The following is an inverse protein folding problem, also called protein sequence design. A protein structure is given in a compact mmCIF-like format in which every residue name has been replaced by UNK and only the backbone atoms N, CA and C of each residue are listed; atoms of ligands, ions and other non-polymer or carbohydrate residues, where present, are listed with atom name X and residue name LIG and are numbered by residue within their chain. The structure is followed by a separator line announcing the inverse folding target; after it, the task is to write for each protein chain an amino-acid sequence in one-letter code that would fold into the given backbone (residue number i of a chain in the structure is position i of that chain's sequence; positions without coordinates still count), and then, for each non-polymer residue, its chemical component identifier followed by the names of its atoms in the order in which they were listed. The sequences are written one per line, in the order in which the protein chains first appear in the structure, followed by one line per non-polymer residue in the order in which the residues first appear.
data_IF_950125134482
#
_entry.id   IF_950125134482
#
_cell.length_a   1.000
_cell.length_b   1.000
_cell.length_c   1.000
_cell.angle_alpha   90.00
_cell.angle_beta   90.00
_cell.angle_gamma   90.00
#
_symmetry.space_group_name_H-M   'P 1'
#
loop_
_entity.id
_entity.type
_entity.pdbx_description
1 polymer ?
#
# COMPACT_ATOMS: atom_id res chain seq x y z
N UNK A 1 -9.10 5.06 -0.99
CA UNK A 1 -8.30 5.89 0.22
C UNK A 1 -6.77 6.05 -0.34
N UNK A 2 -6.61 7.38 0.39
CA UNK A 2 -5.65 8.04 0.12
C UNK A 2 -4.50 7.36 0.68
N UNK A 3 -3.19 7.03 -0.06
CA UNK A 3 -1.81 6.42 0.41
C UNK A 3 -0.84 6.90 1.83
N UNK A 4 -1.12 7.90 1.50
CA UNK A 4 -0.50 9.27 3.28
C UNK A 4 -1.67 8.61 3.91
N UNK A 5 -2.97 8.41 4.23
CA UNK A 5 -3.43 8.21 5.36
C UNK A 5 -3.25 6.54 5.70
N UNK A 6 -2.65 5.47 4.63
CA UNK A 6 -2.70 4.32 5.20
C UNK A 6 -0.86 4.40 5.66
N UNK A 7 0.26 5.17 5.27
CA UNK A 7 1.12 5.06 5.76
C UNK A 7 0.90 5.44 7.11
N UNK A 8 0.18 6.84 7.37
CA UNK A 8 -0.23 7.01 8.90
C UNK A 8 -0.36 5.81 9.90
N UNK A 9 -1.84 5.11 9.70
CA UNK A 9 -2.25 4.58 10.34
C UNK A 9 -0.96 2.91 10.64
N UNK A 10 -0.17 2.96 9.54
CA UNK A 10 1.01 1.95 9.72
C UNK A 10 1.98 2.69 10.92
N UNK A 11 2.53 4.06 10.88
CA UNK A 11 3.14 4.58 11.59
C UNK A 11 2.47 4.60 12.85
N UNK A 12 1.48 5.13 12.76
CA UNK A 12 0.60 5.01 14.72
C UNK A 12 0.66 3.68 15.17
N UNK A 13 1.01 2.29 14.28
CA UNK A 13 0.28 1.25 14.56
C UNK A 13 -1.25 1.08 14.75
N UNK A 14 -1.95 1.62 14.08
CA UNK A 14 -3.58 1.71 13.98
C UNK A 14 -3.97 1.27 12.27
N UNK A 15 -3.26 0.46 11.38
CA UNK A 15 -3.57 -0.08 10.38
C UNK A 15 -4.63 -0.94 10.66
N UNK A 16 -4.60 -1.93 11.28
CA UNK A 16 -5.91 -2.32 11.83
C UNK A 16 -7.14 -2.31 11.55
N UNK A 17 -7.15 -0.95 12.49
CA UNK A 17 -8.71 -0.04 12.28
C UNK A 17 -8.93 0.17 10.71
N UNK A 18 -8.12 0.31 9.67
CA UNK A 18 -8.61 0.13 7.78
C UNK A 18 -8.62 -1.37 7.73
N UNK A 19 -8.47 -2.13 8.28
CA UNK A 19 -8.67 -3.69 7.94
C UNK A 19 -9.87 -4.11 8.38
N UNK A 20 -11.04 -3.85 7.72
CA UNK A 20 -12.28 -4.33 7.99
C UNK A 20 -12.48 -6.00 7.61
N UNK A 21 -13.15 -6.71 8.16
CA UNK A 21 -14.44 -8.21 7.69
C UNK A 21 -12.95 -8.81 7.77
N UNK A 22 -12.72 -9.81 6.72
CA UNK A 22 -11.99 -10.95 6.49
C UNK A 22 -10.70 -10.69 6.70
N UNK A 23 -10.44 -9.55 6.58
CA UNK A 23 -8.95 -8.67 6.28
C UNK A 23 -8.49 -7.96 7.47
N UNK A 24 -9.11 -8.45 8.82
CA UNK A 24 -8.53 -8.05 10.24
C UNK A 24 -7.82 -9.25 10.92
N UNK A 25 -8.16 -10.47 10.39
CA UNK A 25 -7.38 -11.53 10.76
C UNK A 25 -6.63 -12.22 10.15
N UNK A 26 -6.22 -11.12 8.89
CA UNK A 26 -5.57 -11.77 7.70
C UNK A 26 -3.61 -11.13 8.10
N UNK A 27 -3.08 -11.90 8.13
CA UNK A 27 -1.62 -11.78 8.06
C UNK A 27 -0.89 -10.65 6.94
N UNK A 28 0.00 -9.57 6.92
CA UNK A 28 -0.01 -8.68 6.51
C UNK A 28 0.64 -8.50 5.40
N UNK A 29 1.25 -9.82 5.16
CA UNK A 29 2.20 -10.35 3.98
C UNK A 29 0.98 -10.81 2.67
N UNK A 30 -0.12 -11.43 3.52
CA UNK A 30 -1.21 -11.53 2.46
C UNK A 30 -2.42 -10.30 1.81
N UNK A 31 -1.95 -9.41 2.42
CA UNK A 31 -2.74 -8.38 2.27
C UNK A 31 -2.30 -7.18 1.40
N UNK A 32 -2.90 -7.18 -0.19
CA UNK A 32 -2.27 -6.89 -1.20
C UNK A 32 -2.91 -5.34 -1.59
N UNK A 33 -2.28 -4.46 -1.50
CA UNK A 33 -2.30 -2.61 -1.63
C UNK A 33 -2.61 -2.49 -2.89
N UNK A 34 -3.82 -1.96 -3.75
CA UNK A 34 -4.07 -1.68 -5.06
C UNK A 34 -4.79 -0.28 -4.96
N UNK A 35 -4.23 0.37 -6.27
CA UNK A 35 -4.32 1.74 -6.46
C UNK A 35 -5.56 1.59 -7.79
N UNK A 36 -6.55 2.42 -7.61
CA UNK A 36 -7.57 2.78 -8.92
C UNK A 36 -7.11 3.54 -9.88
N UNK A 37 -7.18 2.76 -11.40
CA UNK A 37 -7.00 2.82 -12.21
C UNK A 37 -5.30 2.74 -12.87
N UNK A 38 -4.02 3.50 -11.72
CA UNK A 38 -3.14 3.25 -12.03
C UNK A 38 -2.39 4.02 -11.20
N UNK A 39 -1.46 3.45 -9.87
CA UNK A 39 -0.49 3.62 -9.52
C UNK A 39 0.30 5.11 -9.19
N UNK A 40 -0.09 5.78 -8.47
CA UNK A 40 0.11 7.29 -8.27
C UNK A 40 -0.05 7.92 -6.59
N UNK A 41 0.19 9.34 -6.58
CA UNK A 41 -0.29 10.05 -5.20
C UNK A 41 -1.31 10.71 -5.19
N UNK A 42 -1.94 10.78 -6.20
CA UNK A 42 -3.40 10.94 -6.71
C UNK A 42 -4.79 9.51 -6.27
N UNK A 43 -4.09 8.45 -6.44
CA UNK A 43 -4.95 7.25 -6.86
C UNK A 43 -5.38 7.25 -5.52
N UNK A 44 -6.83 6.70 -5.41
CA UNK A 44 -7.70 5.90 -4.13
C UNK A 44 -6.95 4.55 -4.07
N UNK A 45 -6.74 4.06 -3.14
CA UNK A 45 -6.06 2.76 -2.80
C UNK A 45 -7.16 1.87 -1.94
N UNK A 46 -7.14 0.29 -1.94
CA UNK A 46 -7.67 -0.63 -1.46
C UNK A 46 -6.63 -1.61 -1.67
N UNK A 47 -7.37 -2.34 -0.10
CA UNK A 47 -7.09 -3.31 0.67
C UNK A 47 -7.38 -4.72 -0.36
N UNK A 48 -6.98 -5.56 -0.81
CA UNK A 48 -7.55 -7.18 -1.14
C UNK A 48 -6.47 -7.82 -0.12
N UNK A 49 -7.85 -9.10 -0.43
CA UNK A 49 -6.47 -10.50 0.47
C UNK A 49 -5.81 -10.95 -1.01
N UNK A 50 -4.59 -11.51 -0.78
CA UNK A 50 -3.78 -12.07 -1.89
C UNK A 50 -4.39 -13.43 -1.82
N UNK A 51 -4.51 -13.61 -3.51
CA UNK A 51 -5.17 -14.86 -4.23
C UNK A 51 -3.99 -15.47 -4.85
N UNK A 52 -4.36 -16.79 -5.14
CA UNK A 52 -3.05 -17.52 -5.56
C UNK A 52 -3.36 -17.14 -7.46
N UNK A 53 -2.60 -16.46 -7.82
CA UNK A 53 -2.60 -15.96 -9.40
C UNK A 53 -3.12 -14.58 -9.55
N UNK A 54 -3.04 -13.95 -8.46
CA UNK A 54 -3.51 -12.10 -8.53
C UNK A 54 -2.36 -11.50 -9.01
N UNK A 55 -2.84 -11.28 -10.34
CA UNK A 55 -1.65 -10.44 -11.71
C UNK A 55 -1.60 -9.00 -10.71
N UNK A 56 -0.68 -8.56 -11.54
CA UNK A 56 -0.47 -6.82 -11.26
C UNK A 56 -1.53 -5.63 -11.60
N UNK A 57 -2.60 -6.38 -12.25
CA UNK A 57 -3.56 -5.44 -12.49
C UNK A 57 -5.14 -6.58 -12.77
N UNK A 58 -5.93 -6.14 -11.91
CA UNK A 58 -7.36 -6.59 -11.26
C UNK A 58 -8.25 -5.46 -11.72
N UNK A 59 -9.41 -6.25 -12.17
CA UNK A 59 -10.53 -5.84 -12.37
C UNK A 59 -12.38 -5.86 -11.17
N UNK A 60 -12.12 -5.18 -10.82
CA UNK A 60 -13.69 -5.33 -9.67
C UNK A 60 -14.66 -4.23 -9.69
N UNK A 61 -16.23 -4.33 -9.88
CA UNK A 61 -17.18 -3.09 -10.23
C UNK A 61 -16.88 -2.57 -11.18
N UNK A 62 -16.18 -2.96 -12.07
CA UNK A 62 -15.87 -2.30 -13.83
C UNK A 62 -14.64 -0.87 -13.53
N UNK A 63 -13.80 -1.14 -12.33
CA UNK A 63 -13.03 -0.25 -11.54
C UNK A 63 -11.56 -1.27 -12.24
N UNK A 64 -10.35 -0.77 -12.99
CA UNK A 64 -9.30 -1.17 -13.24
C UNK A 64 -8.32 -0.95 -11.73
N UNK A 65 -7.93 -2.09 -11.06
CA UNK A 65 -6.86 -1.79 -9.97
C UNK A 65 -5.32 -1.97 -10.40
N UNK A 66 -4.18 -0.97 -9.88
CA UNK A 66 -2.78 -1.91 -10.13
C UNK A 66 -2.02 -1.69 -9.02
N UNK A 67 -1.73 -3.15 -8.50
CA UNK A 67 -1.11 -3.42 -7.47
C UNK A 67 0.26 -2.67 -7.22
N UNK A 68 0.53 -1.87 -5.87
CA UNK A 68 1.52 -1.08 -5.76
C UNK A 68 2.43 -2.40 -4.42
N UNK A 69 1.58 -3.11 -3.82
CA UNK A 69 2.70 -3.99 -2.87
C UNK A 69 1.90 -4.34 -1.70
N UNK A 70 2.38 -5.74 -0.90
CA UNK A 70 1.69 -5.84 0.23
C UNK A 70 1.87 -4.97 1.26
N UNK A 71 1.19 -5.33 2.22
CA UNK A 71 1.10 -4.55 3.32
C UNK A 71 2.32 -5.16 4.29
N UNK A 72 2.53 -6.18 4.31
CA UNK A 72 4.29 -6.59 5.14
C UNK A 72 5.52 -5.02 4.12
N UNK A 73 5.52 -5.28 3.18
CA UNK A 73 6.11 -5.00 2.28
C UNK A 73 6.20 -3.50 2.31
N UNK A 74 5.05 -2.98 2.66
CA UNK A 74 4.84 -1.32 2.96
C UNK A 74 5.22 -0.80 4.10
N UNK A 75 4.87 -1.82 5.44
CA UNK A 75 5.57 -1.29 6.52
C UNK A 75 6.86 -1.16 6.35
N UNK A 76 7.72 -2.61 5.73
CA UNK A 76 9.44 -2.52 5.67
C UNK A 76 9.88 -1.52 4.98
N UNK A 77 9.06 -0.63 3.81
CA UNK A 77 9.65 0.18 2.86
C UNK A 77 9.65 2.19 4.00
N UNK A 78 8.11 2.19 4.74
CA UNK A 78 8.22 3.24 5.91
C UNK A 78 8.84 3.03 6.81
N UNK A 79 10.25 2.16 7.10
CA UNK A 79 10.60 1.53 8.62
C UNK A 79 12.31 2.19 7.72
N UNK A 80 11.73 1.61 6.99
CA UNK A 80 13.71 1.39 5.70
C UNK A 80 13.85 3.12 5.45
N UNK A 81 12.53 3.64 4.89
CA UNK A 81 12.66 5.27 4.64
C UNK A 81 12.91 6.37 6.06
N UNK A 82 12.13 6.40 6.93
CA UNK A 82 12.71 6.48 7.99
C UNK A 82 13.56 5.98 9.10
N UNK A 83 14.05 5.36 8.66
CA UNK A 83 15.86 4.93 9.20
C UNK A 83 17.10 5.84 8.49
N UNK A 84 16.63 5.98 7.44
CA UNK A 84 17.48 6.90 6.63
C UNK A 84 17.77 8.23 6.28
N UNK A 85 16.64 8.85 6.49
CA UNK A 85 16.32 10.31 6.69
C UNK A 85 15.77 10.74 7.97
N UNK A 86 15.77 11.97 8.82
CA UNK A 86 15.57 12.23 9.61
C UNK A 86 13.70 12.62 9.13
N UNK A 87 12.74 12.75 10.23
CA UNK A 87 11.64 13.09 10.14
C UNK A 87 10.76 13.74 8.66
N UNK A 88 10.38 12.02 8.33
CA UNK A 88 9.61 12.47 6.57
C UNK A 88 8.62 12.89 7.26
N UNK A 89 7.39 13.62 6.35
CA UNK A 89 5.74 13.59 6.33
C UNK A 89 5.29 12.65 5.89
N UNK A 90 4.31 12.30 5.81
CA UNK A 90 3.43 11.30 5.03
C UNK A 90 3.73 11.43 3.49
N UNK A 91 3.47 12.63 3.23
CA UNK A 91 3.03 13.04 1.55
C UNK A 91 4.75 12.58 0.81
N UNK A 92 6.12 13.08 1.65
CA UNK A 92 7.16 12.40 1.08
C UNK A 92 6.83 10.59 1.41
N UNK A 93 7.16 10.36 1.81
CA UNK A 93 7.00 8.86 1.99
C UNK A 93 6.11 8.18 0.83
N UNK A 94 4.95 8.63 0.71
CA UNK A 94 3.83 8.54 -0.52
C UNK A 94 5.51 8.38 -1.71
N UNK A 95 5.50 9.17 -2.32
CA UNK A 95 6.59 9.26 -3.46
C UNK A 95 7.78 8.41 -3.16
N UNK A 96 8.41 8.74 -2.35
CA UNK A 96 9.38 7.70 -1.91
C UNK A 96 9.04 6.22 -2.08
N UNK A 97 7.95 5.80 -1.67
CA UNK A 97 7.61 4.46 -1.69
C UNK A 97 7.46 4.28 -3.34
N UNK A 98 6.74 4.91 -3.67
CA UNK A 98 6.16 4.72 -5.09
C UNK A 98 6.86 4.58 -6.19
N UNK A 99 8.14 5.67 -6.25
CA UNK A 99 8.96 6.02 -7.00
C UNK A 99 10.25 4.76 -6.55
N UNK A 100 10.57 4.02 -5.25
CA UNK A 100 11.41 3.07 -5.13
C UNK A 100 10.45 1.61 -5.82
N UNK A 101 9.45 1.50 -5.74
CA UNK A 101 8.31 0.40 -6.23
C UNK A 101 8.57 0.75 -7.93
N UNK A 102 7.92 1.40 -8.44
CA UNK A 102 8.25 1.89 -10.26
C UNK A 102 9.66 1.59 -10.46
N UNK A 103 10.97 2.02 -9.55
CA UNK A 103 11.97 1.67 -10.16
C UNK A 103 12.52 -0.01 -10.13
N UNK A 104 11.94 -0.84 -9.27
CA UNK A 104 12.31 -1.88 -9.12
C UNK A 104 11.52 -3.14 -10.78
N UNK A 105 10.25 -1.98 -10.80
CA UNK A 105 9.32 -2.89 -11.61
C UNK A 105 9.98 -2.76 -13.02
N UNK A 106 10.31 -2.03 -13.12
CA UNK A 106 11.14 -1.72 -14.98
C UNK A 106 12.56 -1.68 -15.05
#
# INVERSE_FOLDING_TARGET
MKLDKIIKEVRTNTINELLSGDLSNTDYENIMLYAEFTVSTDADYKFFRSRKGMAGLIKEEEIWFERLCSLNQLCFLIDHFLSQYGRKTDDILVIDIIDHLDNQNN
#
